data_IF_939497144981
#
_entry.id   IF_939497144981
#
_cell.length_a   1.000
_cell.length_b   1.000
_cell.length_c   1.000
_cell.angle_alpha   90.00
_cell.angle_beta   90.00
_cell.angle_gamma   90.00
#
_symmetry.space_group_name_H-M   'P 1'
#
loop_
_entity.id
_entity.type
_entity.pdbx_description
1 polymer ?
#
# COMPACT_ATOMS: atom_id res chain seq x y z
N UNK A 1 4.29 -21.11 3.87
CA UNK A 1 4.84 -19.81 3.13
C UNK A 1 4.03 -18.54 3.31
N UNK A 2 4.94 -18.29 3.70
CA UNK A 2 4.43 -17.03 4.10
C UNK A 2 4.23 -15.54 2.95
N UNK A 3 3.01 -14.70 3.18
CA UNK A 3 2.98 -13.72 1.93
C UNK A 3 3.90 -12.86 1.62
N UNK A 4 4.63 -12.74 0.71
CA UNK A 4 4.87 -11.54 0.06
C UNK A 4 4.74 -9.96 0.31
N UNK A 5 4.61 -8.92 1.02
CA UNK A 5 3.85 -7.66 0.97
C UNK A 5 4.71 -6.70 0.86
N UNK A 6 4.67 -5.70 0.03
CA UNK A 6 5.08 -5.02 -0.19
C UNK A 6 4.19 -3.24 0.16
N UNK A 7 4.45 -2.21 1.19
CA UNK A 7 3.91 -1.00 0.95
C UNK A 7 4.42 -0.14 0.51
N UNK A 8 3.87 0.71 0.11
CA UNK A 8 4.30 1.80 -1.36
C UNK A 8 3.61 3.58 -0.83
N UNK A 9 4.43 3.82 -0.06
CA UNK A 9 4.23 5.71 -0.22
C UNK A 9 3.72 5.97 -1.32
N UNK A 10 2.39 6.86 -2.03
CA UNK A 10 2.29 7.57 -2.94
C UNK A 10 2.06 8.87 -2.56
N UNK A 11 2.66 9.72 -3.19
CA UNK A 11 2.17 11.29 -3.42
C UNK A 11 0.91 11.64 -3.69
N UNK A 12 0.58 10.87 -4.62
CA UNK A 12 -0.42 11.41 -5.52
C UNK A 12 -1.09 9.99 -5.42
N UNK A 13 -2.94 10.15 -5.24
CA UNK A 13 -3.76 9.38 -5.61
C UNK A 13 -4.00 8.90 -7.00
N UNK A 14 -3.97 7.81 -7.32
CA UNK A 14 -4.41 7.72 -9.13
C UNK A 14 -5.99 8.25 -9.36
N UNK A 15 -5.98 8.58 -10.20
CA UNK A 15 -7.15 8.94 -10.71
C UNK A 15 -8.41 8.06 -10.57
N UNK A 16 -8.17 6.83 -11.17
CA UNK A 16 -9.22 5.59 -11.17
C UNK A 16 -7.85 4.17 -10.12
N UNK A 17 -8.39 4.38 -9.06
CA UNK A 17 -7.76 3.61 -8.08
C UNK A 17 -8.34 2.20 -7.89
N UNK A 18 -9.16 1.95 -8.53
CA UNK A 18 -9.97 0.56 -8.43
C UNK A 18 -9.41 0.06 -10.05
N UNK A 19 -9.30 0.53 -11.16
CA UNK A 19 -8.92 0.53 -12.72
C UNK A 19 -7.35 -0.05 -12.12
N UNK A 20 -6.32 0.99 -11.33
CA UNK A 20 -4.85 0.47 -11.33
C UNK A 20 -5.21 -0.67 -10.29
N UNK A 21 -5.66 -0.67 -9.42
CA UNK A 21 -6.49 -2.24 -8.46
C UNK A 21 -6.05 -3.24 -9.21
N UNK A 22 -7.22 -3.57 -10.53
CA UNK A 22 -7.55 -4.50 -10.95
C UNK A 22 -6.26 -4.30 -12.13
N UNK A 23 -5.77 -3.66 -12.68
CA UNK A 23 -4.57 -3.84 -13.23
C UNK A 23 -3.42 -5.01 -12.99
N UNK A 24 -3.48 -4.44 -11.45
CA UNK A 24 -2.03 -4.87 -10.90
C UNK A 24 -2.61 -6.27 -10.37
N UNK A 25 -3.69 -6.55 -9.62
CA UNK A 25 -3.86 -8.17 -9.74
C UNK A 25 -4.24 -9.09 -10.50
N UNK A 26 -4.28 -8.34 -12.36
CA UNK A 26 -4.24 -9.20 -13.28
C UNK A 26 -2.64 -9.51 -13.49
N UNK A 27 -2.01 -9.30 -13.05
CA UNK A 27 -0.28 -9.50 -13.05
C UNK A 27 0.16 -10.94 -12.54
N UNK A 28 0.57 -11.97 -13.31
CA UNK A 28 0.71 -13.18 -12.64
C UNK A 28 1.71 -13.38 -11.06
N UNK A 29 0.70 -14.23 -10.15
CA UNK A 29 1.62 -14.11 -8.92
C UNK A 29 0.84 -13.13 -8.07
N UNK A 30 -0.01 -11.94 -8.80
CA UNK A 30 -0.25 -11.42 -7.12
C UNK A 30 -1.32 -12.03 -6.40
N UNK A 31 -1.41 -11.53 -5.39
CA UNK A 31 -3.07 -12.13 -4.69
C UNK A 31 -3.61 -11.48 -4.34
N UNK A 32 -3.14 -9.95 -3.64
CA UNK A 32 -4.42 -8.71 -3.78
C UNK A 32 -3.64 -7.61 -3.75
N UNK A 33 -4.34 -6.42 -4.15
CA UNK A 33 -3.75 -5.08 -4.38
C UNK A 33 -4.46 -4.08 -3.82
N UNK A 34 -4.63 -3.49 -3.10
CA UNK A 34 -5.29 -2.04 -2.06
C UNK A 34 -4.87 -1.15 -2.03
N UNK A 35 -5.16 0.05 -2.29
CA UNK A 35 -5.01 1.07 -2.16
C UNK A 35 -5.79 1.89 -1.64
N UNK A 36 -5.49 2.53 -0.33
CA UNK A 36 -5.78 3.33 0.94
C UNK A 36 -5.29 4.78 0.65
N UNK A 37 -6.46 5.72 0.68
CA UNK A 37 -6.13 7.24 0.87
C UNK A 37 -6.01 7.25 2.34
N UNK A 38 -5.13 8.07 2.81
CA UNK A 38 -4.52 8.91 3.66
C UNK A 38 -5.43 10.13 3.81
N UNK A 39 -6.29 10.19 5.79
CA UNK A 39 -6.67 11.70 5.25
C UNK A 39 -5.58 12.53 5.66
N UNK A 40 -5.55 13.76 5.07
CA UNK A 40 -5.06 14.93 5.55
C UNK A 40 -5.00 15.36 7.22
N UNK A 41 -6.64 15.08 7.50
CA UNK A 41 -7.01 15.81 8.60
C UNK A 41 -6.65 15.02 9.81
N UNK A 42 -5.66 15.39 10.25
CA UNK A 42 -5.34 15.46 11.48
C UNK A 42 -6.48 15.16 12.95
N UNK A 43 -6.66 13.44 13.04
CA UNK A 43 -7.28 13.33 14.19
C UNK A 43 -7.12 14.33 15.11
N UNK A 44 -8.29 14.46 15.53
CA UNK A 44 -8.33 16.13 16.50
C UNK A 44 -8.33 16.02 17.59
N UNK A 45 -7.87 14.92 17.98
CA UNK A 45 -7.33 14.17 19.46
C UNK A 45 -5.70 14.87 19.70
N UNK A 46 -5.40 15.66 20.21
CA UNK A 46 -4.52 16.34 20.53
C UNK A 46 -3.77 15.53 21.81
N UNK A 47 -2.85 14.86 21.33
CA UNK A 47 -2.22 13.76 22.16
C UNK A 47 -0.28 14.50 22.29
N UNK A 48 -0.05 14.47 23.39
CA UNK A 48 1.55 15.43 23.90
C UNK A 48 2.80 14.73 22.69
N UNK A 49 1.86 13.48 21.83
CA UNK A 49 3.41 12.86 20.80
C UNK A 49 3.25 13.49 19.87
N UNK A 50 1.48 14.07 19.39
CA UNK A 50 1.59 14.56 18.15
C UNK A 50 2.45 15.99 17.28
N UNK A 51 2.71 16.39 18.81
CA UNK A 51 3.59 17.95 18.51
C UNK A 51 4.87 17.58 18.19
N UNK A 52 5.17 16.10 18.55
CA UNK A 52 6.82 15.63 18.24
C UNK A 52 6.74 15.49 16.32
N UNK A 53 5.70 14.94 15.86
CA UNK A 53 5.93 14.57 14.34
C UNK A 53 5.82 15.59 13.31
N UNK A 54 6.65 16.89 13.60
CA UNK A 54 7.10 17.68 12.42
C UNK A 54 7.91 16.93 11.26
N UNK A 55 8.35 16.00 11.47
CA UNK A 55 9.23 14.39 10.70
C UNK A 55 8.91 13.93 9.99
N UNK A 56 7.18 13.58 10.71
CA UNK A 56 6.45 12.20 9.71
C UNK A 56 5.99 12.93 8.29
N UNK A 57 6.59 12.89 7.45
CA UNK A 57 6.40 12.91 5.87
C UNK A 57 5.30 12.76 5.61
N UNK A 58 3.90 13.59 5.05
CA UNK A 58 2.85 13.70 4.70
C UNK A 58 2.82 12.91 3.26
N UNK A 59 2.16 12.06 2.89
CA UNK A 59 1.79 11.52 1.48
C UNK A 59 0.45 11.09 1.33
N UNK A 60 0.25 11.03 0.06
CA UNK A 60 -1.71 10.98 -0.41
C UNK A 60 -2.13 9.56 -0.17
N UNK A 61 -1.76 8.59 -0.14
CA UNK A 61 -2.05 7.20 -0.26
C UNK A 61 -0.97 5.98 0.24
N UNK A 62 -1.50 5.04 0.38
CA UNK A 62 -0.47 3.27 0.41
C UNK A 62 -1.47 2.82 -0.70
N UNK A 63 0.09 2.16 -1.12
CA UNK A 63 -0.38 0.99 -2.33
C UNK A 63 0.25 -0.18 -1.78
N UNK A 64 -0.83 -1.32 -1.07
CA UNK A 64 0.14 -2.57 -0.64
C UNK A 64 -0.46 -3.54 -1.77
N UNK A 65 0.41 -4.40 -2.11
CA UNK A 65 0.66 -5.32 -2.79
C UNK A 65 1.13 -6.42 -2.48
N UNK A 66 0.11 -7.49 -2.59
CA UNK A 66 0.36 -8.60 -1.95
C UNK A 66 0.56 -9.99 -3.49
N UNK A 67 1.84 -10.73 -2.96
CA UNK A 67 2.29 -11.77 -4.00
C UNK A 67 2.82 -12.92 -3.31
N UNK A 68 2.81 -13.84 -4.04
CA UNK A 68 3.13 -15.30 -3.89
C UNK A 68 4.81 -15.23 -4.07
N UNK A 69 5.56 -14.36 -4.08
CA UNK A 69 7.12 -14.28 -4.22
C UNK A 69 7.30 -12.82 -4.50
N UNK A 70 8.49 -12.29 -4.37
CA UNK A 70 9.26 -10.85 -4.72
C UNK A 70 9.41 -10.77 -6.23
N UNK A 71 9.46 -11.72 -7.34
CA UNK A 71 9.76 -10.85 -8.94
C UNK A 71 8.61 -10.93 -9.25
N UNK A 72 7.07 -11.60 -8.63
CA UNK A 72 5.69 -11.04 -9.27
C UNK A 72 5.56 -9.82 -8.78
N UNK A 73 5.86 -9.39 -7.66
CA UNK A 73 5.94 -8.18 -6.94
C UNK A 73 6.98 -6.87 -7.82
N UNK A 74 7.70 -7.50 -8.03
CA UNK A 74 9.08 -6.67 -8.84
C UNK A 74 8.07 -6.59 -10.47
N UNK A 75 7.90 -7.26 -10.87
CA UNK A 75 6.94 -7.37 -12.37
C UNK A 75 5.55 -6.03 -12.07
N UNK A 76 5.66 -6.60 -11.49
CA UNK A 76 3.62 -6.06 -10.53
C UNK A 76 4.41 -4.02 -10.67
N UNK A 77 5.10 -3.91 -9.51
CA UNK A 77 5.67 -3.04 -10.08
C UNK A 77 6.02 -2.24 -10.80
N UNK A 78 6.37 -2.67 -11.85
CA UNK A 78 7.27 -2.48 -13.41
C UNK A 78 6.15 -1.75 -14.08
N UNK A 79 4.80 -2.91 -14.27
CA UNK A 79 3.81 -2.53 -14.69
C UNK A 79 3.37 -1.15 -13.72
N UNK A 80 2.60 -0.91 -12.90
CA UNK A 80 2.44 0.09 -12.42
C UNK A 80 3.09 1.29 -12.62
N UNK A 81 4.16 1.88 -13.03
CA UNK A 81 5.33 2.21 -13.69
C UNK A 81 5.11 2.75 -15.07
N UNK A 82 4.32 1.91 -15.61
CA UNK A 82 4.25 1.97 -16.97
C UNK A 82 2.79 2.25 -17.25
N UNK A 83 1.57 2.16 -16.25
CA UNK A 83 0.04 2.45 -16.79
C UNK A 83 0.04 3.88 -15.71
N UNK A 84 0.45 3.77 -15.03
CA UNK A 84 0.25 4.75 -13.79
C UNK A 84 1.75 5.72 -13.42
N UNK A 85 2.61 6.40 -14.64
CA UNK A 85 3.79 6.82 -14.04
C UNK A 85 3.57 8.14 -13.25
N UNK A 86 2.65 9.05 -13.11
CA UNK A 86 2.05 9.89 -12.41
C UNK A 86 1.87 9.63 -10.94
N UNK A 87 1.48 8.88 -10.47
CA UNK A 87 1.06 8.05 -9.31
C UNK A 87 2.90 7.27 -8.66
N UNK A 88 3.71 6.56 -9.80
CA UNK A 88 4.77 5.91 -9.26
C UNK A 88 6.29 7.07 -9.38
N UNK A 89 6.30 8.00 -9.84
CA UNK A 89 7.21 8.86 -10.31
C UNK A 89 7.65 9.66 -8.61
N UNK A 90 7.01 9.99 -7.75
CA UNK A 90 7.30 10.27 -6.60
C UNK A 90 6.86 9.44 -5.32
N UNK A 91 6.86 8.30 -5.44
CA UNK A 91 7.07 7.25 -5.03
C UNK A 91 7.72 6.97 -3.79
N UNK A 92 7.61 6.34 -2.55
CA UNK A 92 8.67 6.01 -1.87
C UNK A 92 9.43 4.33 -2.47
N UNK A 93 10.60 4.03 -1.82
CA UNK A 93 11.81 3.00 -1.94
C UNK A 93 10.30 2.43 -1.31
N UNK A 94 10.35 0.78 -2.74
CA UNK A 94 9.71 0.08 -1.88
C UNK A 94 9.96 -1.08 -0.77
N UNK A 95 9.47 -1.07 0.36
CA UNK A 95 9.67 -2.13 1.41
C UNK A 95 9.37 -3.20 1.16
N UNK A 96 9.56 -4.62 1.09
CA UNK A 96 9.18 -5.92 1.21
C UNK A 96 9.13 -6.46 2.22
N UNK A 97 8.25 -6.87 2.91
CA UNK A 97 7.41 -7.85 3.91
C UNK A 97 7.11 -9.42 4.10
N UNK A 98 7.64 -10.15 4.83
CA UNK A 98 7.52 -11.16 4.54
C UNK A 98 5.97 -11.67 5.66
N UNK A 99 5.06 -11.99 5.50
CA UNK A 99 3.82 -12.39 6.18
C UNK A 99 4.53 -13.65 7.17
N UNK A 100 4.55 -13.29 8.65
CA UNK A 100 4.60 -14.40 9.38
C UNK A 100 3.68 -15.23 10.15
N UNK A 101 2.97 -14.05 10.14
CA UNK A 101 1.27 -14.92 10.86
C UNK A 101 0.16 -13.85 10.20
N UNK A 102 -1.04 -14.99 10.18
CA UNK A 102 -2.48 -14.17 9.16
C UNK A 102 -3.16 -14.21 10.36
N UNK A 103 -3.91 -13.20 10.82
CA UNK A 103 -4.85 -13.12 11.84
C UNK A 103 -6.42 -13.48 11.18
N UNK A 104 -6.81 -14.76 11.42
CA UNK A 104 -8.43 -14.91 11.21
C UNK A 104 -9.58 -14.07 11.62
N UNK A 105 -10.15 -13.48 11.07
CA UNK A 105 -10.90 -12.48 10.66
C UNK A 105 -12.11 -12.88 11.65
N UNK A 106 -12.65 -14.21 11.85
CA UNK A 106 -13.51 -14.55 12.55
C UNK A 106 -12.99 -14.06 14.09
N UNK A 107 -12.04 -13.66 14.66
CA UNK A 107 -12.11 -13.35 16.04
C UNK A 107 -12.38 -12.54 16.13
N UNK A 108 -12.86 -11.26 15.27
CA UNK A 108 -13.58 -9.57 15.22
C UNK A 108 -15.24 -9.61 15.40
N UNK A 109 -16.06 -10.76 15.60
CA UNK A 109 -17.42 -11.09 16.60
C UNK A 109 -17.22 -10.79 17.75
N UNK A 110 -16.79 -9.31 18.32
CA UNK A 110 -17.57 -8.92 19.83
C UNK A 110 -19.12 -8.71 19.55
N UNK A 111 -20.06 -9.49 20.20
CA UNK A 111 -20.91 -9.34 20.41
C UNK A 111 -21.42 -7.75 21.61
#
# INVERSE_FOLDING_TARGET
EGATIMALRIEKLPAGPQKLAQALVACDGIAAVQIGATDEARTLVPTTEKGMRKDEGFFAGLLLVEALDEASLQAALQQARTIAPDVMDRASEPEVYQGMFALDARIADFD
#
